data_IF_128956019512
#
_entry.id   IF_128956019512
#
_cell.length_a   1.000
_cell.length_b   1.000
_cell.length_c   1.000
_cell.angle_alpha   90.00
_cell.angle_beta   90.00
_cell.angle_gamma   90.00
#
_symmetry.space_group_name_H-M   'P 1'
#
loop_
_entity.id
_entity.type
_entity.pdbx_description
1 polymer ?
#
# COMPACT_ATOMS: atom_id res chain seq x y z
N UNK A 1 -32.33 -2.79 12.56
CA UNK A 1 -30.59 -3.19 13.01
C UNK A 1 -29.73 -2.12 12.05
N UNK A 2 -30.77 -0.80 11.52
CA UNK A 2 -29.85 0.22 10.72
C UNK A 2 -29.81 1.75 12.02
N UNK A 3 -30.65 1.15 12.86
CA UNK A 3 -30.85 2.75 14.03
C UNK A 3 -29.62 2.36 14.86
N UNK A 4 -29.00 1.33 15.33
CA UNK A 4 -27.65 1.23 15.88
C UNK A 4 -26.67 1.79 15.60
N UNK A 5 -25.99 1.69 14.03
CA UNK A 5 -25.23 2.14 13.36
C UNK A 5 -25.26 3.54 13.02
N UNK A 6 -26.52 4.38 13.04
CA UNK A 6 -26.77 5.59 13.06
C UNK A 6 -26.75 6.46 14.13
N UNK A 7 -26.73 5.66 15.17
CA UNK A 7 -26.81 6.39 16.27
C UNK A 7 -25.45 6.33 17.08
N UNK A 8 -24.78 5.19 16.61
CA UNK A 8 -23.21 4.96 17.35
C UNK A 8 -22.36 5.69 16.06
N UNK A 9 -22.60 6.63 14.79
CA UNK A 9 -21.81 7.21 13.79
C UNK A 9 -22.15 8.59 14.30
N UNK A 10 -23.55 8.74 14.73
CA UNK A 10 -23.54 10.50 15.63
C UNK A 10 -23.05 10.34 16.64
N UNK A 11 -22.80 9.43 17.72
CA UNK A 11 -21.84 8.87 19.34
C UNK A 11 -20.18 9.70 19.38
N UNK A 12 -19.59 8.87 17.53
CA UNK A 12 -18.10 8.90 17.52
C UNK A 12 -18.04 10.90 16.91
N UNK A 13 -18.94 11.22 16.26
CA UNK A 13 -18.83 12.38 15.95
C UNK A 13 -19.46 13.54 16.89
N UNK A 14 -19.82 12.83 17.55
CA UNK A 14 -20.54 13.40 19.54
C UNK A 14 -18.83 13.49 20.09
N UNK A 15 -17.79 12.96 19.79
CA UNK A 15 -16.96 12.91 20.76
C UNK A 15 -15.70 14.63 20.34
N UNK A 16 -15.52 14.87 19.58
CA UNK A 16 -14.74 15.49 19.27
C UNK A 16 -15.22 17.36 19.82
N UNK A 17 -16.96 16.65 20.06
CA UNK A 17 -18.07 18.15 20.41
C UNK A 17 -17.84 17.75 21.61
N UNK A 18 -18.00 16.94 22.18
CA UNK A 18 -18.08 16.32 23.53
C UNK A 18 -17.15 16.72 24.28
N UNK A 19 -15.21 16.84 24.00
CA UNK A 19 -14.43 17.08 24.48
C UNK A 19 -14.19 18.42 24.13
N UNK A 20 -14.76 18.97 23.11
CA UNK A 20 -14.58 20.34 23.24
C UNK A 20 -15.43 20.73 23.98
N UNK A 21 -17.08 20.31 24.34
CA UNK A 21 -17.89 21.08 24.86
C UNK A 21 -17.00 20.68 26.79
N UNK A 22 -16.85 19.92 27.12
CA UNK A 22 -15.97 19.20 28.55
C UNK A 22 -14.44 20.43 28.48
N UNK A 23 -14.07 21.28 27.70
CA UNK A 23 -13.11 22.48 27.55
C UNK A 23 -11.53 22.03 27.37
N UNK A 24 -11.81 20.82 26.51
CA UNK A 24 -10.59 20.10 26.31
C UNK A 24 -10.46 20.80 24.70
N UNK A 25 -9.66 21.85 24.09
CA UNK A 25 -9.28 22.63 23.12
C UNK A 25 -7.93 21.94 22.28
N UNK A 26 -7.54 20.85 23.14
CA UNK A 26 -6.36 20.52 22.61
C UNK A 26 -6.21 19.56 21.27
N UNK A 27 -7.49 19.04 20.98
CA UNK A 27 -7.94 18.47 19.54
C UNK A 27 -9.43 19.56 18.88
N UNK A 28 -8.41 19.55 17.03
CA UNK A 28 -9.85 20.54 16.60
C UNK A 28 -10.60 19.54 16.34
N UNK A 29 -12.05 20.05 15.54
CA UNK A 29 -13.19 19.38 15.49
C UNK A 29 -12.76 18.22 14.44
N UNK A 30 -11.96 17.77 13.40
CA UNK A 30 -11.23 16.98 13.12
C UNK A 30 -10.92 15.61 13.90
N UNK A 31 -9.97 15.92 14.93
CA UNK A 31 -9.73 14.99 15.74
C UNK A 31 -8.04 15.39 16.01
N UNK A 32 -6.91 16.38 15.57
CA UNK A 32 -6.07 16.96 15.69
C UNK A 32 -5.84 18.08 16.66
N UNK A 33 -4.32 16.91 17.03
CA UNK A 33 -3.92 17.89 18.23
C UNK A 33 -3.16 19.17 18.03
N UNK A 34 -3.69 20.26 17.98
CA UNK A 34 -3.62 21.69 17.67
C UNK A 34 -1.64 21.94 18.36
N UNK A 35 -1.35 21.38 19.08
CA UNK A 35 0.03 21.84 19.76
C UNK A 35 1.12 21.50 19.01
N UNK A 36 0.50 19.90 18.00
CA UNK A 36 1.89 19.02 17.38
C UNK A 36 1.60 19.45 15.99
N UNK A 37 3.06 19.26 15.71
CA UNK A 37 3.68 20.03 14.68
C UNK A 37 2.62 19.86 13.29
N UNK A 38 2.53 20.22 12.29
CA UNK A 38 1.78 19.90 10.84
C UNK A 38 1.44 18.41 10.43
N UNK A 39 3.29 18.18 10.51
CA UNK A 39 3.50 16.89 9.89
C UNK A 39 2.87 15.83 10.57
N UNK A 40 2.43 15.92 11.93
CA UNK A 40 1.99 14.90 12.40
C UNK A 40 0.38 14.68 12.96
N UNK A 41 -0.28 15.83 11.74
CA UNK A 41 -1.95 15.80 11.83
C UNK A 41 -2.59 14.63 10.76
N UNK A 42 -1.97 14.18 10.28
CA UNK A 42 -2.58 12.95 9.73
C UNK A 42 -1.33 11.95 9.19
N UNK A 43 -1.58 10.79 9.10
CA UNK A 43 -0.55 9.49 8.56
C UNK A 43 -0.41 9.74 7.21
N UNK A 44 -0.96 10.26 6.37
CA UNK A 44 -0.50 10.51 5.01
C UNK A 44 0.84 11.44 4.94
N UNK A 45 0.78 12.54 5.35
CA UNK A 45 1.59 13.60 5.70
C UNK A 45 3.15 13.35 5.95
N UNK A 46 3.94 12.44 7.26
CA UNK A 46 4.75 12.01 7.23
C UNK A 46 4.95 11.03 6.55
N UNK A 47 4.51 10.23 6.18
CA UNK A 47 4.80 9.11 5.16
C UNK A 47 4.89 9.12 3.56
N UNK A 48 4.00 9.71 3.30
CA UNK A 48 4.87 10.38 1.86
C UNK A 48 5.53 11.04 2.00
N UNK A 49 5.96 11.77 2.33
CA UNK A 49 6.80 12.99 2.63
C UNK A 49 7.83 11.93 2.44
N UNK A 50 8.31 11.21 3.48
CA UNK A 50 9.21 10.16 3.70
C UNK A 50 9.36 9.29 2.64
N UNK A 51 8.15 9.02 2.24
CA UNK A 51 8.29 7.98 0.78
C UNK A 51 9.00 8.47 -0.38
N UNK A 52 8.68 9.67 -0.67
CA UNK A 52 9.21 10.73 -1.49
C UNK A 52 10.60 10.71 -1.99
N UNK A 53 11.01 10.81 -0.27
CA UNK A 53 12.56 11.39 0.34
C UNK A 53 13.46 10.35 0.01
N UNK A 54 12.86 9.09 0.62
CA UNK A 54 13.65 8.11 0.83
C UNK A 54 13.93 7.39 -0.39
N UNK A 55 12.78 7.02 -1.54
CA UNK A 55 12.97 7.28 -2.81
C UNK A 55 13.97 7.79 -3.60
N UNK A 56 13.74 9.15 -3.07
CA UNK A 56 14.86 10.07 -4.04
C UNK A 56 16.05 10.06 -3.51
N UNK A 57 16.65 9.18 -2.06
CA UNK A 57 18.01 8.74 -1.79
C UNK A 57 17.94 7.64 -1.82
N UNK A 58 17.36 6.60 -1.58
CA UNK A 58 17.75 4.66 -1.92
C UNK A 58 18.26 4.62 -3.30
N UNK A 59 17.29 5.21 -4.23
CA UNK A 59 17.71 4.77 -5.87
C UNK A 59 18.97 5.44 -5.98
N UNK A 60 19.19 7.09 -6.14
CA UNK A 60 20.69 7.09 -6.21
C UNK A 60 21.54 6.66 -5.81
N UNK A 61 21.28 5.86 -4.12
CA UNK A 61 22.63 5.32 -3.56
C UNK A 61 22.92 4.44 -3.94
N UNK A 62 21.37 4.03 -4.42
CA UNK A 62 21.72 2.10 -4.54
C UNK A 62 22.31 2.00 -6.18
N UNK A 63 22.49 3.22 -6.96
CA UNK A 63 23.21 3.12 -8.76
C UNK A 63 24.62 3.34 -8.09
N UNK A 64 25.01 4.26 -6.99
CA UNK A 64 26.14 4.21 -6.85
C UNK A 64 26.94 3.29 -6.01
N UNK A 65 25.94 2.42 -5.48
CA UNK A 65 27.02 1.45 -4.82
C UNK A 65 26.89 0.34 -6.06
N UNK A 66 26.24 -0.29 -7.02
CA UNK A 66 26.02 -0.86 -8.07
C UNK A 66 26.83 -0.63 -8.92
N UNK A 67 27.60 0.51 -9.35
CA UNK A 67 28.59 0.79 -10.24
C UNK A 67 29.76 0.65 -9.67
N UNK A 68 29.84 1.41 -8.44
CA UNK A 68 31.31 1.44 -7.58
C UNK A 68 31.54 0.26 -6.82
N UNK A 69 30.55 -1.26 -7.52
CA UNK A 69 30.92 -2.61 -6.47
C UNK A 69 30.89 -2.52 -4.89
N UNK A 70 30.78 -0.98 -4.34
CA UNK A 70 30.84 -1.41 -2.75
C UNK A 70 29.97 -1.96 -1.98
N UNK A 71 30.33 -3.06 -1.15
CA UNK A 71 29.14 -3.06 -0.13
C UNK A 71 28.84 -2.37 0.98
N UNK A 72 27.85 -1.92 1.04
CA UNK A 72 26.78 -1.41 2.16
C UNK A 72 26.95 -2.41 3.36
N UNK A 73 28.26 -1.94 4.45
CA UNK A 73 28.33 -2.33 5.56
C UNK A 73 27.16 -3.03 6.73
N UNK A 74 26.17 -2.82 5.78
CA UNK A 74 24.87 -3.44 6.87
C UNK A 74 24.64 -4.85 6.39
N UNK A 75 23.54 -5.38 6.79
CA UNK A 75 23.16 -7.09 6.78
C UNK A 75 22.82 -7.26 5.49
N UNK A 76 22.29 -6.65 4.40
CA UNK A 76 22.08 -7.45 2.89
C UNK A 76 23.50 -6.46 2.14
N UNK A 77 23.29 -7.69 1.12
CA UNK A 77 24.38 -7.27 0.05
C UNK A 77 23.27 -6.26 -0.98
N UNK A 78 23.96 -5.33 -1.78
CA UNK A 78 23.85 -4.29 -2.36
C UNK A 78 22.22 -4.50 -3.61
N UNK A 79 22.32 -5.50 -3.93
CA UNK A 79 21.05 -5.95 -4.63
C UNK A 79 19.87 -6.40 -3.88
N UNK A 80 19.73 -6.85 -3.10
CA UNK A 80 19.06 -7.52 -1.66
C UNK A 80 18.71 -5.98 -1.13
N UNK A 81 19.31 -5.08 -0.44
CA UNK A 81 19.10 -3.98 -0.13
C UNK A 81 18.47 -3.22 -0.88
N UNK A 82 18.37 -3.12 -2.38
CA UNK A 82 17.46 -2.25 -3.16
C UNK A 82 16.20 -2.98 -3.25
N UNK A 83 15.80 -4.20 -3.35
CA UNK A 83 14.77 -4.76 -2.91
C UNK A 83 13.88 -4.71 -1.73
N UNK A 84 14.71 -4.51 -0.94
CA UNK A 84 14.23 -4.48 0.20
C UNK A 84 13.70 -3.07 0.97
N UNK A 85 14.76 -2.38 0.46
CA UNK A 85 13.93 -0.72 0.56
C UNK A 85 13.05 -0.52 -0.22
N UNK A 86 13.21 -0.93 -1.63
CA UNK A 86 11.87 -0.03 -2.98
C UNK A 86 10.75 -1.08 -1.85
N UNK A 87 10.53 -2.44 -1.51
CA UNK A 87 9.22 -3.06 -1.53
C UNK A 87 9.11 -2.46 0.02
N UNK A 88 9.73 -2.63 1.25
CA UNK A 88 9.14 -2.66 2.47
C UNK A 88 9.56 -1.18 2.90
N UNK A 89 10.65 0.17 2.75
CA UNK A 89 10.81 0.71 2.80
C UNK A 89 9.82 1.41 2.62
N UNK A 90 10.35 2.16 1.10
CA UNK A 90 9.70 2.68 0.12
C UNK A 90 8.05 2.74 0.18
N UNK A 91 7.37 1.32 -0.66
CA UNK A 91 6.30 1.25 -0.65
C UNK A 91 5.29 0.46 0.53
N UNK A 92 6.49 0.34 1.43
CA UNK A 92 5.65 0.27 3.08
C UNK A 92 5.32 1.70 4.00
N UNK A 93 6.22 2.90 3.35
CA UNK A 93 5.93 4.44 3.43
C UNK A 93 4.42 4.26 2.84
N UNK A 94 3.89 4.07 1.62
CA UNK A 94 3.08 4.34 0.92
C UNK A 94 2.10 3.98 1.36
N UNK A 95 2.15 2.78 1.68
CA UNK A 95 0.88 1.76 1.73
C UNK A 95 0.32 2.86 3.55
N UNK A 96 1.38 2.77 4.36
CA UNK A 96 0.95 3.87 5.62
C UNK A 96 0.18 4.49 5.05
N UNK A 97 1.00 5.72 4.71
CA UNK A 97 0.32 7.10 4.09
C UNK A 97 -1.42 7.00 3.91
N UNK A 98 -1.16 5.57 2.81
CA UNK A 98 -2.98 5.77 2.42
C UNK A 98 -3.79 5.05 3.24
N UNK A 99 -3.08 3.95 4.08
CA UNK A 99 -3.89 3.43 4.98
C UNK A 99 -4.73 4.50 6.19
N UNK A 100 -3.27 4.97 6.68
CA UNK A 100 -3.70 5.85 7.67
C UNK A 100 -4.89 6.92 7.60
N UNK A 101 -4.65 7.02 6.53
CA UNK A 101 -5.84 8.26 5.95
C UNK A 101 -7.13 7.83 5.36
N UNK A 102 -7.35 6.20 4.91
CA UNK A 102 -8.54 5.61 4.62
C UNK A 102 -9.19 4.90 5.78
N UNK A 103 -8.60 4.15 6.67
CA UNK A 103 -9.05 3.84 7.67
C UNK A 103 -10.35 4.73 8.78
N UNK A 104 -10.00 6.10 8.76
CA UNK A 104 -11.05 6.44 9.70
C UNK A 104 -12.30 7.11 9.07
N UNK A 105 -11.73 7.30 6.94
CA UNK A 105 -12.75 7.35 6.38
C UNK A 105 -13.80 6.43 6.64
N UNK A 106 -13.10 5.23 6.27
CA UNK A 106 -14.28 3.98 6.67
C UNK A 106 -14.92 3.78 7.41
N UNK A 107 -14.20 3.87 8.94
CA UNK A 107 -15.19 3.27 10.19
C UNK A 107 -15.56 4.67 10.75
N UNK A 108 -15.47 5.58 10.54
CA UNK A 108 -15.86 6.72 10.86
C UNK A 108 -14.85 7.33 12.04
N UNK A 109 -14.25 6.83 12.73
CA UNK A 109 -13.48 6.56 14.18
C UNK A 109 -12.29 8.50 13.59
N UNK A 110 -11.63 8.82 14.64
CA UNK A 110 -10.68 9.53 14.97
C UNK A 110 -9.41 9.37 13.71
N UNK A 111 -8.68 10.14 12.95
CA UNK A 111 -7.18 9.85 12.58
C UNK A 111 -6.36 9.74 13.97
N UNK A 112 -5.26 8.83 13.59
CA UNK A 112 -4.25 8.65 14.05
C UNK A 112 -3.00 9.90 14.22
N UNK A 113 -2.82 10.83 15.01
CA UNK A 113 -2.16 12.01 14.88
C UNK A 113 -1.38 11.75 16.64
N UNK A 114 -0.58 13.01 16.15
CA UNK A 114 0.10 13.35 17.44
C UNK A 114 1.57 12.09 17.55
N UNK A 115 1.66 12.48 19.07
CA UNK A 115 2.44 10.87 19.58
C UNK A 115 2.68 9.65 19.09
N UNK A 116 1.33 9.02 18.75
CA UNK A 116 1.44 7.61 18.07
C UNK A 116 1.78 7.71 16.72
N UNK A 117 1.29 8.60 15.59
CA UNK A 117 2.10 8.80 14.97
C UNK A 117 3.46 9.04 14.44
N UNK A 118 3.69 9.45 15.44
CA UNK A 118 5.02 9.98 15.41
C UNK A 118 6.35 8.40 15.75
N UNK A 119 5.60 7.51 16.55
CA UNK A 119 5.93 6.89 17.06
C UNK A 119 6.00 6.02 16.17
N UNK A 120 4.95 5.27 14.93
CA UNK A 120 4.99 4.72 14.04
C UNK A 120 6.58 5.02 12.69
N UNK A 121 6.35 6.67 12.68
CA UNK A 121 7.39 7.22 12.22
C UNK A 121 8.61 6.65 12.36
N UNK A 122 8.92 6.74 13.79
CA UNK A 122 10.42 6.62 14.75
C UNK A 122 10.71 5.45 14.19
N UNK A 123 9.61 4.32 14.37
CA UNK A 123 9.88 2.47 14.03
C UNK A 123 10.19 2.38 12.42
N UNK A 124 9.53 3.17 11.63
CA UNK A 124 10.23 2.77 10.45
C UNK A 124 11.51 3.83 9.89
N UNK A 125 11.71 4.72 11.05
CA UNK A 125 13.14 5.36 10.63
C UNK A 125 14.10 4.18 11.22
N UNK A 126 13.64 3.59 11.87
CA UNK A 126 14.54 2.72 12.87
C UNK A 126 14.81 1.17 11.92
N UNK A 127 13.66 1.23 11.31
CA UNK A 127 14.52 0.14 10.21
C UNK A 127 15.35 0.30 9.29
N UNK A 128 14.75 1.19 8.46
CA UNK A 128 16.02 2.24 7.28
C UNK A 128 17.15 2.14 8.24
N UNK A 129 17.09 3.05 9.19
CA UNK A 129 18.90 3.09 9.53
C UNK A 129 19.58 1.46 9.69
N UNK A 130 18.68 0.55 10.22
CA UNK A 130 18.81 -0.19 10.99
C UNK A 130 19.34 -1.45 9.63
N UNK A 131 18.57 -1.41 8.35
CA UNK A 131 19.37 -2.18 7.04
C UNK A 131 20.13 -1.53 6.39
N UNK A 132 21.08 -0.04 7.10
CA UNK A 132 21.52 0.31 6.59
C UNK A 132 23.44 -0.22 7.47
N UNK A 133 22.75 0.14 8.46
CA UNK A 133 23.88 0.16 9.77
C UNK A 133 24.22 -1.23 10.93
N UNK A 134 23.31 -1.75 10.67
CA UNK A 134 23.22 -2.78 11.85
C UNK A 134 24.21 -3.84 10.85
N UNK A 135 25.27 -4.51 11.56
CA UNK A 135 25.83 -5.23 10.98
C UNK A 135 25.13 -7.02 11.77
N UNK A 136 24.52 -7.28 12.23
CA UNK A 136 23.78 -8.19 12.88
C UNK A 136 22.55 -8.35 12.04
N UNK A 137 22.03 -9.67 11.04
CA UNK A 137 21.20 -9.21 10.74
C UNK A 137 19.80 -9.67 11.58
N UNK A 138 19.89 -9.75 12.77
CA UNK A 138 18.71 -10.29 13.52
C UNK A 138 18.03 -9.21 14.24
N UNK A 139 19.76 -8.22 14.68
CA UNK A 139 18.54 -7.13 15.02
C UNK A 139 18.11 -6.24 14.00
N UNK A 140 18.62 -5.94 12.29
CA UNK A 140 18.14 -5.40 11.11
C UNK A 140 16.36 -5.65 11.34
N UNK A 141 16.58 -6.84 11.08
CA UNK A 141 15.38 -7.63 11.31
C UNK A 141 13.83 -7.52 12.67
N UNK A 142 14.55 -7.09 13.65
CA UNK A 142 13.86 -6.57 14.65
C UNK A 142 13.64 -5.02 14.51
N UNK A 143 14.49 -4.44 14.45
CA UNK A 143 13.83 -2.97 14.02
C UNK A 143 13.31 -2.64 13.06
N UNK A 144 13.32 -3.42 11.87
CA UNK A 144 12.74 -3.37 10.64
C UNK A 144 11.09 -3.63 10.65
N UNK A 145 10.93 -5.33 11.36
CA UNK A 145 9.26 -5.39 11.83
C UNK A 145 9.04 -4.84 12.86
N UNK A 146 9.45 -4.42 13.69
CA UNK A 146 8.67 -3.23 14.42
C UNK A 146 7.36 -2.16 14.02
N UNK A 147 7.85 -1.72 12.72
CA UNK A 147 6.84 -0.70 11.87
C UNK A 147 5.83 -1.44 11.56
N UNK A 148 5.79 -2.33 10.41
CA UNK A 148 4.66 -3.13 9.88
C UNK A 148 3.62 -3.64 11.43
N UNK A 149 4.15 -4.37 12.74
CA UNK A 149 3.74 -4.76 13.60
C UNK A 149 2.85 -3.80 14.21
N UNK A 150 3.34 -2.98 14.27
CA UNK A 150 2.48 -1.94 15.40
C UNK A 150 1.18 -0.87 14.55
N UNK A 151 2.10 -0.81 12.80
CA UNK A 151 0.98 -0.72 12.00
C UNK A 151 -0.14 -1.42 11.92
N UNK A 152 -0.01 -2.93 11.49
CA UNK A 152 -0.92 -3.77 11.51
C UNK A 152 -2.19 -3.69 12.94
N UNK A 153 -1.50 -3.67 14.19
CA UNK A 153 -2.31 -3.57 15.43
C UNK A 153 -2.91 -2.48 15.44
N UNK A 154 -2.46 -1.27 14.88
CA UNK A 154 -3.25 -0.10 14.85
C UNK A 154 -4.52 -0.20 13.75
N UNK A 155 -4.11 -0.97 12.29
CA UNK A 155 -5.55 -0.83 11.55
C UNK A 155 -6.35 -1.75 12.08
N UNK A 156 -5.85 -3.15 12.61
CA UNK A 156 -6.86 -4.01 13.34
C UNK A 156 -7.81 -3.94 14.40
N UNK A 157 -7.06 -2.86 15.32
CA UNK A 157 -8.07 -2.54 16.06
C UNK A 157 -9.14 -1.31 15.76
N UNK A 158 -8.43 -0.54 14.89
CA UNK A 158 -9.86 0.35 14.44
C UNK A 158 -11.12 -0.78 13.31
N UNK A 159 -10.85 -1.45 12.57
CA UNK A 159 -11.33 -2.17 12.11
C UNK A 159 -12.33 -3.03 13.40
N UNK A 160 -11.85 -3.65 13.86
CA UNK A 160 -12.71 -4.48 15.56
C UNK A 160 -13.29 -3.37 15.94
N UNK A 161 -12.58 -2.33 16.57
CA UNK A 161 -13.86 -1.49 16.80
C UNK A 161 -14.62 -0.43 16.35
N UNK A 162 -14.11 -0.45 15.00
CA UNK A 162 -15.45 0.22 14.13
C UNK A 162 -16.65 -0.68 13.29
N UNK A 163 -16.19 -2.01 13.54
CA UNK A 163 -17.08 -3.80 13.15
C UNK A 163 -16.74 -3.06 11.95
N UNK A 164 -15.89 -2.62 11.24
CA UNK A 164 -15.74 -2.89 9.52
C UNK A 164 -15.14 -3.51 8.85
N UNK A 165 -15.92 -4.84 9.42
CA UNK A 165 -15.73 -6.43 8.44
C UNK A 165 -15.28 -6.15 7.13
N UNK A 166 -16.34 -5.54 6.55
CA UNK A 166 -15.91 -5.24 4.88
C UNK A 166 -14.75 -4.38 4.69
N UNK A 167 -13.66 -4.39 5.59
CA UNK A 167 -12.36 -3.71 5.18
C UNK A 167 -11.21 -4.43 5.97
N UNK A 168 -11.75 -5.25 6.66
CA UNK A 168 -10.84 -6.24 7.09
C UNK A 168 -10.15 -7.02 5.73
N UNK A 169 -10.33 -7.29 4.56
CA UNK A 169 -9.32 -7.95 3.88
C UNK A 169 -8.09 -6.79 3.34
N UNK A 170 -7.84 -5.24 3.82
CA UNK A 170 -6.51 -4.49 3.89
C UNK A 170 -6.18 -5.02 5.20
N UNK A 171 -6.36 -4.92 6.38
CA UNK A 171 -6.23 -5.36 7.65
C UNK A 171 -4.91 -6.77 7.43
N UNK A 172 -5.51 -7.45 6.80
CA UNK A 172 -5.14 -9.08 5.97
C UNK A 172 -4.16 -8.59 5.58
N UNK A 173 -4.14 -8.03 4.40
CA UNK A 173 -2.58 -7.52 3.74
C UNK A 173 -2.04 -7.07 3.96
N UNK A 174 -2.12 -5.73 5.23
CA UNK A 174 -1.02 -5.43 5.63
C UNK A 174 -0.27 -6.67 6.83
N UNK A 175 -1.03 -7.38 7.54
CA UNK A 175 -0.18 -8.69 7.81
C UNK A 175 0.65 -9.34 6.61
N UNK A 176 0.12 -9.83 6.03
CA UNK A 176 0.49 -10.49 5.06
C UNK A 176 1.85 -9.61 4.46
N UNK A 177 2.02 -8.41 4.56
CA UNK A 177 3.11 -7.41 4.07
C UNK A 177 4.03 -7.46 5.16
N UNK A 178 3.62 -7.68 6.52
CA UNK A 178 4.67 -7.52 7.53
C UNK A 178 5.50 -9.04 7.45
N UNK A 179 4.45 -10.06 7.11
CA UNK A 179 4.71 -11.75 6.94
C UNK A 179 6.06 -11.98 5.58
N UNK A 180 6.06 -11.19 4.85
CA UNK A 180 6.64 -11.12 3.92
C UNK A 180 8.08 -10.43 3.93
N UNK A 181 7.79 -8.90 4.85
CA UNK A 181 8.90 -8.43 5.14
C UNK A 181 9.81 -9.63 6.14
N UNK A 182 9.07 -10.72 7.03
CA UNK A 182 9.74 -11.40 7.73
C UNK A 182 10.96 -12.21 7.12
N UNK A 183 9.49 -12.52 6.06
CA UNK A 183 10.04 -13.93 5.16
C UNK A 183 11.51 -13.39 4.40
N UNK A 184 11.64 -12.07 3.71
CA UNK A 184 12.58 -11.62 3.26
C UNK A 184 13.74 -11.05 4.11
N UNK A 185 13.81 -10.84 5.36
CA UNK A 185 14.60 -10.84 6.38
C UNK A 185 15.29 -12.17 6.47
N UNK A 186 14.49 -12.81 6.86
CA UNK A 186 15.03 -14.44 7.02
C UNK A 186 15.56 -15.14 6.08
N UNK A 187 15.25 -14.87 4.55
CA UNK A 187 16.01 -15.33 3.42
C UNK A 187 17.32 -14.28 3.23
N UNK A 188 17.57 -13.58 3.93
CA UNK A 188 18.58 -12.63 3.93
C UNK A 188 19.73 -13.01 5.14
N UNK A 189 19.35 -14.34 6.25
CA UNK A 189 19.99 -15.11 6.99
C UNK A 189 20.89 -16.55 6.61
N UNK A 190 20.08 -16.59 5.35
CA UNK A 190 20.47 -17.47 4.82
C UNK A 190 19.30 -18.88 5.00
N UNK A 191 18.41 -18.67 5.89
CA UNK A 191 17.64 -19.54 6.73
C UNK A 191 16.70 -20.61 5.77
N UNK A 192 16.28 -19.64 4.07
CA UNK A 192 14.86 -19.90 3.86
C UNK A 192 15.20 -19.63 2.12
N UNK A 193 14.52 -20.17 1.23
CA UNK A 193 14.94 -20.42 0.10
C UNK A 193 14.53 -18.42 -0.16
N UNK A 194 15.25 -18.46 -1.55
CA UNK A 194 15.22 -17.03 -2.15
C UNK A 194 14.23 -16.41 -2.40
N UNK A 195 13.61 -14.87 -2.85
CA UNK A 195 12.46 -14.07 -3.01
C UNK A 195 11.49 -14.62 -2.48
N UNK A 196 11.02 -15.23 -1.89
CA UNK A 196 9.80 -15.58 -1.09
C UNK A 196 8.82 -14.47 -0.77
N UNK A 197 9.84 -13.80 0.26
CA UNK A 197 9.16 -12.49 1.03
C UNK A 197 9.48 -11.29 -0.60
N UNK A 198 9.78 -11.44 -1.08
CA UNK A 198 9.84 -10.63 -1.95
C UNK A 198 8.19 -10.70 -3.36
N UNK A 199 8.24 -11.64 -3.32
CA UNK A 199 6.80 -11.94 -4.33
C UNK A 199 5.72 -12.04 -3.55
N UNK A 200 6.04 -12.02 -2.41
CA UNK A 200 4.36 -11.97 -1.14
C UNK A 200 4.38 -10.75 -0.96
N UNK A 201 5.14 -9.98 -1.08
CA UNK A 201 5.09 -8.21 -1.11
C UNK A 201 4.24 -7.70 -2.26
N UNK A 202 5.15 -7.89 -3.54
CA UNK A 202 4.27 -7.70 -4.91
C UNK A 202 3.07 -8.10 -4.90
N UNK A 203 2.95 -8.97 -4.16
CA UNK A 203 1.59 -10.08 -4.53
C UNK A 203 0.53 -8.98 -3.24
N UNK A 204 1.14 -8.91 -2.42
CA UNK A 204 -0.15 -7.73 -1.50
C UNK A 204 -0.01 -6.24 -2.53
N UNK A 205 0.70 -5.92 -2.96
CA UNK A 205 0.90 -4.82 -3.70
C UNK A 205 -0.09 -4.58 -4.71
N UNK A 206 -0.12 -5.25 -5.83
CA UNK A 206 -0.88 -5.65 -6.35
C UNK A 206 -2.10 -6.13 -6.08
N UNK A 207 -2.54 -6.76 -5.38
CA UNK A 207 -3.85 -6.62 -4.92
C UNK A 207 -4.33 -6.19 -4.03
N UNK A 208 -4.01 -5.01 -3.07
CA UNK A 208 -4.24 -3.58 -2.42
C UNK A 208 -4.44 -2.59 -3.55
N UNK A 209 -3.99 -2.66 -4.37
CA UNK A 209 -4.00 -1.25 -5.76
C UNK A 209 -4.84 -1.76 -6.96
N UNK A 210 -5.29 -3.49 -7.08
CA UNK A 210 -6.04 -3.65 -7.66
C UNK A 210 -7.64 -3.70 -7.10
N UNK A 211 -7.84 -3.89 -5.78
CA UNK A 211 -9.26 -3.62 -5.02
C UNK A 211 -9.42 -2.06 -4.53
N UNK A 212 -8.60 -1.54 -4.15
CA UNK A 212 -8.50 0.12 -3.58
C UNK A 212 -8.68 1.04 -4.30
N UNK A 213 -7.83 0.67 -5.42
CA UNK A 213 -7.89 1.40 -6.82
C UNK A 213 -9.36 1.51 -7.70
N UNK A 214 -10.05 0.13 -7.68
CA UNK A 214 -10.62 -0.53 -7.90
C UNK A 214 -12.17 -0.07 -7.44
N UNK A 215 -12.20 0.72 -6.14
CA UNK A 215 -13.20 1.32 -5.65
C UNK A 215 -12.98 2.91 -5.79
N UNK A 216 -12.13 3.66 -5.53
CA UNK A 216 -11.86 4.74 -5.16
C UNK A 216 -11.37 5.44 -6.70
N UNK A 217 -10.78 5.18 -7.67
CA UNK A 217 -10.21 5.63 -9.28
C UNK A 217 -12.42 5.88 -9.81
N UNK A 218 -13.29 4.96 -10.07
CA UNK A 218 -14.00 5.13 -10.53
C UNK A 218 -14.78 6.12 -9.99
N UNK A 219 -14.69 5.99 -8.49
CA UNK A 219 -16.04 6.94 -7.30
C UNK A 219 -15.29 8.66 -7.94
N UNK A 220 -13.75 8.75 -7.70
CA UNK A 220 -13.80 9.97 -7.84
C UNK A 220 -14.08 10.29 -9.38
N UNK A 221 -13.68 9.39 -10.15
CA UNK A 221 -13.83 10.03 -11.91
C UNK A 221 -15.98 10.02 -11.79
N UNK A 222 -16.55 9.58 -11.19
CA UNK A 222 -17.85 9.65 -11.47
C UNK A 222 -18.30 10.80 -10.35
N UNK A 223 -17.35 11.25 -9.72
CA UNK A 223 -18.05 12.32 -8.85
C UNK A 223 -17.27 13.67 -9.25
N UNK A 224 -16.36 13.77 -10.25
CA UNK A 224 -15.72 14.59 -11.76
C UNK A 224 -16.80 14.56 -12.32
N UNK A 225 -16.98 13.72 -13.15
CA UNK A 225 -18.02 14.06 -14.34
C UNK A 225 -19.93 14.00 -13.99
N UNK A 226 -19.88 13.92 -12.70
CA UNK A 226 -21.16 14.14 -12.79
C UNK A 226 -21.24 15.76 -12.39
N UNK A 227 -20.07 16.67 -11.65
CA UNK A 227 -20.12 18.03 -11.50
C UNK A 227 -19.70 18.37 -12.98
N UNK A 228 -19.38 18.09 -13.89
CA UNK A 228 -19.15 18.41 -15.53
C UNK A 228 -20.28 18.25 -16.21
N UNK A 229 -21.63 17.50 -15.14
CA UNK A 229 -22.98 17.48 -16.35
C UNK A 229 -22.59 16.81 -17.31
N UNK A 230 -21.29 15.59 -17.24
CA UNK A 230 -21.47 14.73 -18.42
C UNK A 230 -22.61 13.49 -18.20
N UNK A 231 -22.52 13.17 -19.90
CA UNK A 231 -23.75 12.52 -20.19
C UNK A 231 -23.69 10.76 -19.80
N UNK A 232 -22.21 10.18 -19.96
CA UNK A 232 -22.02 9.30 -19.15
C UNK A 232 -21.06 8.89 -18.19
N UNK A 233 -21.37 7.96 -17.39
CA UNK A 233 -20.55 7.82 -16.14
C UNK A 233 -19.82 6.70 -15.80
N UNK A 234 -19.18 6.51 -14.85
CA UNK A 234 -18.38 5.05 -14.81
C UNK A 234 -19.25 3.86 -14.57
N UNK A 235 -19.40 3.15 -15.13
CA UNK A 235 -20.19 1.46 -14.92
C UNK A 235 -19.91 1.55 -13.42
N UNK A 236 -20.48 0.94 -13.23
CA UNK A 236 -21.10 0.29 -11.65
C UNK A 236 -20.12 -1.15 -11.58
N UNK A 237 -19.71 -1.80 -10.48
CA UNK A 237 -19.17 -2.14 -10.21
C UNK A 237 -19.89 -4.05 -10.30
N UNK A 238 -19.67 -4.91 -10.94
CA UNK A 238 -20.11 -5.54 -11.57
C UNK A 238 -19.65 -7.33 -11.77
N UNK A 239 -19.78 -8.18 -12.44
CA UNK A 239 -19.15 -9.59 -12.66
C UNK A 239 -17.85 -9.20 -13.40
N UNK A 240 -17.77 -8.42 -14.14
CA UNK A 240 -16.27 -8.52 -14.84
C UNK A 240 -15.20 -7.65 -13.67
N UNK A 241 -15.82 -6.53 -12.72
CA UNK A 241 -14.76 -6.48 -11.81
C UNK A 241 -14.54 -7.60 -10.70
N UNK A 242 -15.30 -8.53 -10.22
CA UNK A 242 -15.31 -9.76 -9.80
C UNK A 242 -14.33 -10.41 -9.99
N UNK A 243 -14.38 -10.95 -11.54
CA UNK A 243 -13.69 -11.66 -11.64
C UNK A 243 -11.79 -11.13 -12.37
N UNK A 244 -11.80 -9.70 -12.97
CA UNK A 244 -10.97 -9.23 -12.38
C UNK A 244 -10.17 -9.18 -11.24
N UNK A 245 -10.63 -8.94 -10.25
CA UNK A 245 -9.85 -8.87 -8.76
C UNK A 245 -9.75 -10.68 -8.50
N UNK A 246 -10.88 -11.50 -8.72
CA UNK A 246 -9.97 -12.85 -8.63
C UNK A 246 -9.13 -13.51 -9.49
N UNK A 247 -9.39 -13.17 -10.82
CA UNK A 247 -7.88 -13.21 -11.40
C UNK A 247 -6.64 -12.67 -11.06
N UNK A 248 -6.78 -11.37 -10.51
CA UNK A 248 -5.37 -10.72 -9.85
C UNK A 248 -4.95 -11.65 -8.53
N UNK A 249 -5.84 -11.95 -7.68
CA UNK A 249 -5.83 -12.92 -6.30
C UNK A 249 -5.16 -13.84 -7.14
N UNK A 250 -5.65 -14.81 -7.45
CA UNK A 250 -5.40 -16.17 -8.19
C UNK A 250 -4.02 -15.57 -8.75
N UNK A 251 -3.84 -15.57 -9.98
CA UNK A 251 -2.47 -15.03 -10.16
C UNK A 251 -0.98 -14.55 -9.60
N UNK A 252 -1.31 -13.67 -8.86
CA UNK A 252 -0.83 -13.45 -7.61
C UNK A 252 -0.55 -14.12 -6.48
N UNK A 253 -1.14 -14.97 -5.85
CA UNK A 253 -1.43 -16.36 -5.53
C UNK A 253 -0.72 -17.56 -5.92
N UNK A 254 -0.38 -17.58 -7.39
CA UNK A 254 0.34 -18.08 -8.68
C UNK A 254 2.19 -17.91 -8.86
N UNK A 255 1.92 -16.73 -8.17
CA UNK A 255 3.28 -16.19 -8.55
C UNK A 255 4.07 -16.64 -6.85
N UNK A 256 3.61 -16.77 -5.84
CA UNK A 256 4.17 -16.85 -4.82
C UNK A 256 4.26 -18.50 -4.29
N UNK A 257 3.24 -19.49 -4.92
CA UNK A 257 3.31 -20.83 -4.71
C UNK A 257 3.90 -21.95 -5.17
N UNK A 258 3.41 -21.35 -6.61
CA UNK A 258 4.07 -22.02 -8.30
C UNK A 258 4.80 -20.97 -9.45
N UNK A 259 5.92 -19.98 -8.64
CA UNK A 259 6.33 -19.43 -9.44
C UNK A 259 7.40 -19.97 -11.17
N UNK A 260 7.00 -19.12 -11.83
CA UNK A 260 7.42 -19.61 -13.29
C UNK A 260 6.52 -20.81 -14.19
N UNK A 261 5.73 -21.01 -13.52
CA UNK A 261 4.91 -22.05 -14.29
C UNK A 261 4.10 -21.12 -15.43
N UNK A 262 4.35 -21.60 -16.74
CA UNK A 262 2.95 -21.36 -18.11
C UNK A 262 1.59 -21.16 -17.55
N UNK A 263 0.93 -21.60 -16.32
CA UNK A 263 -0.24 -21.57 -15.97
C UNK A 263 -0.55 -20.25 -15.55
N UNK A 264 0.27 -20.21 -14.67
CA UNK A 264 0.68 -18.51 -13.93
C UNK A 264 0.63 -17.54 -14.68
N UNK A 265 1.30 -17.72 -15.83
CA UNK A 265 1.95 -16.80 -16.38
C UNK A 265 0.39 -16.31 -17.69
N UNK A 266 0.27 -17.30 -18.11
CA UNK A 266 -1.35 -17.26 -18.90
C UNK A 266 -2.48 -16.20 -17.80
N UNK A 267 -2.34 -17.01 -16.63
CA UNK A 267 -3.51 -16.39 -15.99
C UNK A 267 -3.29 -14.39 -15.19
N UNK A 268 -1.59 -13.86 -14.96
CA UNK A 268 -1.06 -12.83 -14.95
C UNK A 268 -1.61 -11.80 -16.39
N UNK A 269 -1.54 -12.60 -17.40
CA UNK A 269 -1.62 -11.77 -18.39
C UNK A 269 -3.49 -11.62 -18.54
N UNK A 270 -4.20 -12.46 -18.54
CA UNK A 270 -5.86 -12.73 -18.40
C UNK A 270 -6.40 -11.82 -17.26
N UNK A 271 -5.33 -11.72 -15.83
CA UNK A 271 -5.69 -10.77 -14.86
C UNK A 271 -5.20 -8.98 -15.64
N UNK A 272 -4.08 -9.67 -15.81
CA UNK A 272 -3.76 -7.52 -16.42
C UNK A 272 -4.51 -6.92 -17.69
N UNK A 273 -5.39 -7.61 -18.95
CA UNK A 273 -6.44 -7.89 -19.83
C UNK A 273 -7.44 -7.59 -18.83
N UNK A 274 -8.18 -8.06 -18.10
CA UNK A 274 -9.06 -7.96 -17.06
C UNK A 274 -9.20 -6.21 -16.82
N UNK A 275 -8.14 -5.98 -15.44
CA UNK A 275 -8.20 -4.84 -15.14
C UNK A 275 -7.93 -3.28 -16.24
N UNK A 276 -6.99 -3.87 -17.38
CA UNK A 276 -7.43 -3.00 -18.21
C UNK A 276 -8.53 -2.69 -19.26
N UNK A 277 -9.61 -3.95 -19.07
CA UNK A 277 -10.71 -3.70 -19.46
C UNK A 277 -11.67 -3.03 -18.71
N UNK A 278 -11.39 -3.13 -17.40
CA UNK A 278 -12.18 -2.30 -16.36
C UNK A 278 -11.82 -0.88 -15.56
N UNK A 279 -10.36 -0.81 -16.24
CA UNK A 279 -10.12 0.61 -16.19
C UNK A 279 -11.17 1.68 -17.73
N UNK A 280 -11.06 0.92 -18.48
CA UNK A 280 -11.62 1.54 -20.08
C UNK A 280 -13.13 1.75 -19.11
N UNK A 281 -13.67 1.13 -18.75
CA UNK A 281 -15.15 1.11 -18.09
C UNK A 281 -15.08 2.67 -16.87
N UNK A 282 -14.20 2.50 -16.74
CA UNK A 282 -14.16 4.18 -15.32
C UNK A 282 -13.76 5.31 -16.30
N UNK A 283 -13.75 5.45 -18.03
CA UNK A 283 -14.18 6.62 -18.29
C UNK A 283 -12.71 7.76 -18.52
N UNK A 284 -11.63 7.00 -17.93
CA UNK A 284 -10.47 8.06 -17.47
C UNK A 284 -9.83 8.69 -18.42
N UNK A 285 -9.95 8.43 -19.72
CA UNK A 285 -9.86 9.06 -21.15
C UNK A 285 -10.74 10.64 -20.94
N UNK A 286 -11.92 10.76 -20.46
CA UNK A 286 -12.78 11.96 -20.13
C UNK A 286 -12.00 12.55 -19.29
N UNK A 287 -11.16 12.47 -18.22
CA UNK A 287 -10.35 13.42 -16.93
C UNK A 287 -9.36 13.74 -17.63
N UNK A 288 -8.92 13.32 -18.61
CA UNK A 288 -7.07 14.24 -19.10
C UNK A 288 -6.80 15.44 -18.70
N UNK A 289 -7.71 16.37 -18.28
CA UNK A 289 -7.55 17.62 -18.12
C UNK A 289 -7.83 17.66 -16.57
N UNK A 290 -7.66 17.12 -16.31
CA UNK A 290 -7.48 17.24 -14.66
C UNK A 290 -6.44 15.82 -13.48
N UNK A 291 -5.30 16.66 -13.54
CA UNK A 291 -4.29 15.78 -13.47
C UNK A 291 -4.43 14.87 -12.22
N UNK A 292 -5.05 15.00 -10.77
CA UNK A 292 -5.19 14.36 -9.67
C UNK A 292 -5.96 13.25 -10.26
N UNK A 293 -6.72 13.48 -11.17
CA UNK A 293 -7.57 11.85 -11.83
C UNK A 293 -6.84 11.24 -12.76
N UNK A 294 -6.08 11.89 -13.53
CA UNK A 294 -5.12 11.57 -14.71
C UNK A 294 -4.13 10.29 -13.61
N UNK A 295 -3.75 11.28 -13.40
CA UNK A 295 -2.77 9.89 -12.21
C UNK A 295 -3.05 8.66 -11.58
N UNK A 296 -4.58 9.08 -11.17
CA UNK A 296 -5.24 7.99 -10.43
C UNK A 296 -5.36 6.45 -11.98
N UNK A 297 -6.10 6.94 -12.93
CA UNK A 297 -5.86 5.96 -13.76
C UNK A 297 -4.60 5.65 -14.69
N UNK A 298 -3.54 6.35 -14.78
CA UNK A 298 -2.07 5.99 -15.11
C UNK A 298 -1.80 4.91 -14.15
N UNK A 299 -1.61 5.20 -12.58
CA UNK A 299 -0.92 4.09 -12.05
C UNK A 299 -2.07 3.15 -12.04
N UNK A 300 -2.93 2.87 -12.13
CA UNK A 300 -3.64 1.39 -12.19
C UNK A 300 -3.53 0.91 -13.17
N UNK A 301 -3.07 1.37 -14.81
CA UNK A 301 -3.20 1.01 -15.80
C UNK A 301 -1.76 0.71 -15.80
N UNK A 302 -1.01 1.26 -15.00
CA UNK A 302 0.44 0.79 -14.67
C UNK A 302 0.19 -0.95 -14.15
N UNK A 303 0.07 -0.97 -13.01
CA UNK A 303 -0.54 -2.36 -12.57
C UNK A 303 -1.12 -3.11 -13.77
N UNK A 304 -2.07 -2.98 -14.63
CA UNK A 304 -2.75 -4.00 -15.41
C UNK A 304 -1.30 -3.93 -16.35
N UNK A 305 -0.23 -3.12 -17.33
CA UNK A 305 0.80 -3.67 -17.80
C UNK A 305 1.63 -3.94 -16.83
N UNK A 306 2.10 -4.09 -15.48
CA UNK A 306 3.09 -5.08 -15.00
C UNK A 306 2.62 -6.52 -15.30
N UNK A 307 1.35 -6.74 -15.15
CA UNK A 307 0.72 -8.08 -14.69
C UNK A 307 0.92 -9.05 -16.17
N UNK A 308 0.58 -8.01 -17.38
CA UNK A 308 1.01 -8.67 -18.72
C UNK A 308 2.10 -8.98 -18.98
N UNK A 309 2.96 -8.03 -18.99
CA UNK A 309 4.78 -8.17 -18.66
C UNK A 309 4.80 -9.12 -18.01
N UNK A 310 4.52 -9.33 -16.75
CA UNK A 310 5.06 -10.20 -16.17
C UNK A 310 5.15 -11.58 -16.32
N UNK A 311 3.35 -12.09 -16.68
CA UNK A 311 3.10 -12.46 -17.48
C UNK A 311 3.68 -13.37 -19.12
N UNK A 312 3.71 -12.40 -19.36
CA UNK A 312 4.49 -12.70 -21.14
C UNK A 312 6.08 -13.13 -20.66
N UNK A 313 6.73 -12.26 -19.71
CA UNK A 313 7.96 -12.59 -19.12
C UNK A 313 8.26 -14.19 -18.86
N UNK A 314 6.83 -14.78 -18.28
CA UNK A 314 7.03 -16.03 -17.58
C UNK A 314 6.56 -17.29 -19.01
N UNK A 315 5.93 -16.38 -19.86
CA UNK A 315 5.85 -17.02 -21.35
C UNK A 315 6.80 -17.26 -22.44
N UNK A 316 7.56 -16.27 -22.42
CA UNK A 316 8.31 -15.95 -23.60
C UNK A 316 9.87 -15.52 -22.68
N UNK A 317 10.68 -16.55 -22.54
CA UNK A 317 12.01 -16.45 -22.10
C UNK A 317 12.56 -15.00 -22.55
N UNK A 318 12.17 -14.53 -23.87
CA UNK A 318 13.09 -13.18 -24.09
C UNK A 318 12.85 -12.07 -23.70
N UNK A 319 11.68 -11.82 -22.99
CA UNK A 319 11.47 -10.99 -22.07
C UNK A 319 11.98 -11.20 -20.38
N UNK A 320 13.03 -9.95 -20.15
CA UNK A 320 13.57 -10.37 -18.76
C UNK A 320 12.73 -9.92 -17.50
N UNK A 321 12.43 -10.91 -16.46
CA UNK A 321 11.75 -10.80 -15.57
C UNK A 321 11.99 -9.63 -14.47
N UNK A 322 13.42 -9.26 -14.84
CA UNK A 322 13.90 -7.72 -14.09
C UNK A 322 13.06 -6.78 -14.68
N UNK A 323 12.63 -6.81 -16.44
CA UNK A 323 12.41 -5.66 -16.36
C UNK A 323 10.65 -5.61 -16.87
N UNK A 324 10.23 -6.47 -16.20
CA UNK A 324 8.48 -6.58 -16.47
C UNK A 324 8.51 -6.37 -14.48
N UNK A 325 9.21 -6.55 -13.61
CA UNK A 325 9.25 -6.13 -11.90
C UNK A 325 9.53 -4.44 -11.99
N UNK A 326 10.24 -4.22 -12.38
CA UNK A 326 10.33 -2.70 -12.10
C UNK A 326 9.39 -1.71 -13.50
#
# INVERSE_FOLDING_TARGET
MTRSASAQAQTERSVPRAAIKSGDLSRDGRGRIRAMPPILHYGFRPFFFLAALHAGLAIPAWLWIYFAGVGIGGPFDGLRWHAHEMLFGYLGAVIAGFILTAVPNWTGRLPLSGMPLLVLVMLWLAGRAAGLLAADPWVAMAADLAFPLVLGFAIWREVIAGRNWKNAPVALMISLFGIANALDHLANTGTLASNLGQRLALAVAAVLISLIGGRIVPSFTRNWLVKQRADALPAPFGRLDTAALAATVLAMAGTVVLPGTMAVGALLCLAGVLLAVRLIRWRGAATLREPILFILHLGYGWLALALVLMGLAVLNPAIPQLAAIH
#
